data_IF_176595380444
#
_entry.id   IF_176595380444
#
_cell.length_a   1.000
_cell.length_b   1.000
_cell.length_c   1.000
_cell.angle_alpha   90.00
_cell.angle_beta   90.00
_cell.angle_gamma   90.00
#
_symmetry.space_group_name_H-M   'P 1'
#
loop_
_entity.id
_entity.type
_entity.pdbx_description
1 polymer ?
#
# COMPACT_ATOMS: atom_id res chain seq x y z
N UNK A 1 -8.42 -16.02 -4.11
CA UNK A 1 -8.23 -14.46 -3.45
C UNK A 1 -6.70 -14.12 -3.58
N UNK A 2 -6.34 -13.02 -3.40
CA UNK A 2 -5.02 -13.11 -3.07
C UNK A 2 -4.31 -11.75 -2.14
N UNK A 3 -3.36 -11.01 -1.29
CA UNK A 3 -2.94 -9.82 -0.47
C UNK A 3 -3.30 -9.41 -1.58
N UNK A 4 -4.49 -8.04 -1.24
CA UNK A 4 -4.38 -6.67 -1.55
C UNK A 4 -4.37 -5.91 -0.18
N UNK A 5 -3.57 -4.67 -0.88
CA UNK A 5 -2.89 -3.76 -0.05
C UNK A 5 -3.37 -2.37 0.03
N UNK A 6 -4.14 -1.30 0.81
CA UNK A 6 -4.33 -0.11 0.96
C UNK A 6 -3.61 0.65 1.38
N UNK A 7 -3.10 1.64 1.38
CA UNK A 7 -3.35 3.46 2.39
C UNK A 7 -3.92 4.07 1.78
N UNK A 8 -5.00 4.44 2.84
CA UNK A 8 -5.54 5.46 2.49
C UNK A 8 -5.48 6.60 3.07
N UNK A 9 -5.63 8.02 2.57
CA UNK A 9 -5.84 9.33 3.30
C UNK A 9 -7.24 9.32 3.48
N UNK A 10 -7.24 10.25 4.88
CA UNK A 10 -8.65 10.56 4.79
C UNK A 10 -8.77 12.00 5.88
N UNK A 11 -9.53 12.68 6.04
CA UNK A 11 -10.25 13.87 6.72
C UNK A 11 -11.44 13.84 6.71
N UNK A 12 -11.75 14.36 8.00
CA UNK A 12 -13.38 14.84 7.98
C UNK A 12 -13.13 16.47 7.48
N UNK A 13 -14.61 16.38 6.87
CA UNK A 13 -15.04 17.64 6.14
C UNK A 13 -15.74 18.72 6.96
N UNK A 14 -14.80 20.03 7.48
CA UNK A 14 -15.40 21.06 8.22
C UNK A 14 -16.91 21.55 7.96
N UNK A 15 -17.29 22.48 8.63
CA UNK A 15 -18.83 22.50 8.50
C UNK A 15 -18.92 23.53 7.14
N UNK A 16 -17.96 24.44 7.02
CA UNK A 16 -18.66 24.61 5.38
C UNK A 16 -18.18 24.39 4.46
N UNK A 17 -17.11 23.10 4.51
CA UNK A 17 -16.93 22.29 2.90
C UNK A 17 -17.86 21.63 3.01
N UNK A 18 -18.98 21.17 4.01
CA UNK A 18 -20.21 20.75 3.71
C UNK A 18 -21.34 21.41 3.46
N UNK A 19 -21.42 22.80 2.86
CA UNK A 19 -22.38 23.64 2.42
C UNK A 19 -21.89 24.51 0.96
N UNK A 20 -20.48 23.32 0.57
CA UNK A 20 -19.62 23.97 -0.48
C UNK A 20 -20.33 23.00 -1.61
N UNK A 21 -20.36 23.65 -2.68
CA UNK A 21 -20.85 23.21 -4.48
C UNK A 21 -19.45 22.53 -4.35
N UNK A 22 -18.26 23.34 -4.37
CA UNK A 22 -16.75 22.90 -4.57
C UNK A 22 -15.54 22.44 -3.55
N UNK A 23 -14.73 21.45 -3.50
CA UNK A 23 -13.89 21.41 -2.53
C UNK A 23 -12.46 22.09 -3.22
N UNK A 24 -11.56 22.55 -3.00
CA UNK A 24 -10.26 22.61 -3.40
C UNK A 24 -9.15 21.73 -2.76
N UNK A 25 -8.63 20.74 -3.30
CA UNK A 25 -8.11 19.95 -2.53
C UNK A 25 -6.32 19.87 -3.82
N UNK A 26 -5.24 20.44 -2.57
CA UNK A 26 -4.33 20.64 -3.90
C UNK A 26 -4.12 21.35 -4.45
N UNK A 27 -4.93 21.94 -4.90
CA UNK A 27 -5.34 23.03 -6.44
C UNK A 27 -5.82 22.52 -7.04
N UNK A 28 -6.33 21.39 -7.02
CA UNK A 28 -7.12 21.01 -7.59
C UNK A 28 -8.57 21.40 -7.35
N UNK A 29 -10.17 21.28 -8.17
CA UNK A 29 -11.37 22.07 -7.33
C UNK A 29 -12.07 20.50 -7.97
N UNK A 30 -12.40 20.55 -6.91
CA UNK A 30 -13.41 18.85 -6.89
C UNK A 30 -14.82 19.39 -6.57
N UNK A 31 -15.90 19.36 -8.10
CA UNK A 31 -17.06 19.58 -7.71
C UNK A 31 -17.64 18.75 -7.04
N UNK A 32 -17.86 18.94 -5.64
CA UNK A 32 -18.96 17.84 -4.50
C UNK A 32 -20.48 18.05 -4.60
N UNK A 33 -20.66 17.04 -5.38
CA UNK A 33 -22.41 17.05 -5.92
C UNK A 33 -22.66 17.14 -4.53
N UNK A 34 -23.24 18.61 -4.20
CA UNK A 34 -23.86 19.12 -3.27
C UNK A 34 -25.18 18.61 -3.37
N UNK A 35 -25.87 18.63 -1.99
CA UNK A 35 -27.28 18.74 -1.88
C UNK A 35 -28.27 19.30 -2.39
N UNK A 36 -27.94 20.40 -3.01
CA UNK A 36 -28.52 21.87 -3.67
C UNK A 36 -28.52 21.54 -4.98
N UNK A 37 -30.03 20.71 -5.76
CA UNK A 37 -30.89 20.62 -7.00
C UNK A 37 -32.24 20.06 -6.63
N UNK A 38 -33.50 20.11 -7.02
CA UNK A 38 -34.72 19.48 -7.08
C UNK A 38 -34.48 17.99 -6.87
N UNK A 39 -33.44 17.56 -7.36
CA UNK A 39 -33.52 15.92 -7.48
C UNK A 39 -32.91 15.48 -6.19
N UNK A 40 -33.51 15.36 -5.22
CA UNK A 40 -32.91 14.96 -3.79
C UNK A 40 -33.36 13.28 -3.61
N UNK A 41 -32.66 12.55 -3.84
CA UNK A 41 -31.90 10.80 -3.48
C UNK A 41 -30.90 10.98 -2.05
N UNK A 42 -30.14 11.92 -2.21
CA UNK A 42 -28.74 11.66 -1.57
C UNK A 42 -29.61 12.74 0.24
N UNK A 43 -30.16 13.84 0.43
CA UNK A 43 -30.96 14.28 1.28
C UNK A 43 -31.50 13.70 2.48
N UNK A 44 -31.99 12.19 1.91
CA UNK A 44 -32.44 11.12 2.94
C UNK A 44 -31.48 10.30 3.20
N UNK A 45 -30.64 10.47 2.98
CA UNK A 45 -29.62 9.63 3.38
C UNK A 45 -28.24 9.70 4.41
N UNK A 46 -27.63 11.35 3.98
CA UNK A 46 -27.32 11.75 4.99
C UNK A 46 -26.30 12.83 4.36
N UNK A 47 -25.33 13.49 5.49
CA UNK A 47 -24.21 14.86 5.16
C UNK A 47 -22.96 13.69 5.01
N UNK A 48 -22.31 14.83 3.95
CA UNK A 48 -21.56 14.34 4.16
C UNK A 48 -19.81 14.58 5.02
N UNK A 49 -19.47 13.55 5.45
CA UNK A 49 -18.71 13.67 6.81
C UNK A 49 -17.40 13.80 6.29
N UNK A 50 -16.60 12.86 5.91
CA UNK A 50 -14.54 12.37 5.51
C UNK A 50 -14.86 12.38 3.95
N UNK A 51 -13.54 12.99 3.64
CA UNK A 51 -13.31 12.49 2.43
C UNK A 51 -12.01 11.63 2.50
N UNK A 52 -12.23 10.69 1.72
CA UNK A 52 -11.06 9.43 1.42
C UNK A 52 -10.54 9.67 0.29
N UNK A 53 -9.18 8.73 -0.03
CA UNK A 53 -8.18 8.90 -0.94
C UNK A 53 -7.48 8.02 -0.59
N UNK A 54 -7.85 7.04 -2.35
CA UNK A 54 -6.59 5.67 -2.18
C UNK A 54 -5.04 6.61 -2.79
N UNK A 55 -4.19 6.53 -1.44
CA UNK A 55 -3.04 7.16 -1.60
C UNK A 55 -1.91 5.98 -1.70
N UNK A 56 -2.16 4.90 -1.68
CA UNK A 56 -1.60 3.65 -2.32
C UNK A 56 -2.18 1.98 -2.29
N UNK A 57 -1.49 1.34 -3.18
CA UNK A 57 -2.15 0.26 -3.71
C UNK A 57 -1.04 -0.61 -3.80
N UNK A 58 -1.20 -1.94 -3.08
CA UNK A 58 0.17 -3.00 -3.62
C UNK A 58 -0.93 -4.00 -3.29
N UNK A 59 -0.32 -5.03 -4.55
CA UNK A 59 -0.72 -6.89 -5.31
C UNK A 59 0.58 -6.94 -4.72
N UNK A 60 0.40 -7.91 -3.66
CA UNK A 60 1.13 -9.12 -2.99
C UNK A 60 2.22 -8.60 -2.50
N UNK A 61 3.02 -7.95 -2.17
CA UNK A 61 4.03 -7.21 -1.53
C UNK A 61 4.19 -7.39 -0.11
N UNK A 62 4.26 -9.14 -0.19
CA UNK A 62 4.38 -9.42 1.23
C UNK A 62 5.49 -9.01 2.41
N UNK A 63 6.37 -8.85 1.71
CA UNK A 63 6.99 -7.99 2.86
C UNK A 63 6.75 -6.82 3.40
N UNK A 64 6.28 -5.71 2.73
CA UNK A 64 5.84 -4.48 2.84
C UNK A 64 4.12 -4.90 4.05
N UNK A 65 3.58 -6.15 3.80
CA UNK A 65 2.65 -6.33 4.49
C UNK A 65 2.99 -6.87 5.76
N UNK A 66 3.91 -7.60 6.16
CA UNK A 66 4.56 -7.87 6.69
C UNK A 66 5.07 -6.83 7.90
N UNK A 67 5.60 -5.63 7.37
CA UNK A 67 5.98 -4.77 7.88
C UNK A 67 4.99 -4.27 8.38
N UNK A 68 3.73 -3.96 8.08
CA UNK A 68 2.89 -2.98 8.51
C UNK A 68 1.81 -3.57 9.53
N UNK A 69 1.75 -5.07 9.94
CA UNK A 69 1.71 -6.52 10.61
C UNK A 69 2.61 -5.95 11.80
N UNK A 70 3.50 -5.94 11.88
CA UNK A 70 4.67 -6.27 12.90
C UNK A 70 4.57 -4.45 13.64
N UNK A 71 4.81 -3.59 12.81
CA UNK A 71 4.97 -1.86 13.48
C UNK A 71 3.41 -1.04 13.48
N UNK A 72 2.60 -1.65 13.40
CA UNK A 72 1.33 -0.72 13.36
C UNK A 72 0.09 -1.90 13.69
N UNK A 73 -0.12 -3.02 13.43
CA UNK A 73 -0.93 -3.88 13.48
C UNK A 73 -0.92 -4.34 14.80
N UNK A 74 0.45 -4.76 15.80
CA UNK A 74 0.77 -5.19 16.61
C UNK A 74 1.21 -6.50 16.70
N UNK A 75 1.25 -7.20 14.99
CA UNK A 75 1.60 -8.50 15.24
C UNK A 75 0.06 -9.46 14.85
N UNK A 76 -1.56 -8.54 14.65
CA UNK A 76 -2.62 -9.36 14.32
C UNK A 76 -2.92 -8.67 13.02
N UNK A 77 -2.35 -9.57 12.13
CA UNK A 77 -2.99 -9.73 10.86
C UNK A 77 -4.47 -10.05 10.47
N UNK A 78 -5.44 -9.14 10.85
CA UNK A 78 -6.62 -9.40 11.00
C UNK A 78 -8.25 -8.81 9.88
N UNK A 79 -7.25 -7.92 8.90
CA UNK A 79 -7.31 -7.54 7.87
C UNK A 79 -8.22 -6.50 8.11
N UNK A 80 -8.18 -5.46 9.66
CA UNK A 80 -8.81 -4.42 9.84
C UNK A 80 -8.45 -3.31 9.69
N UNK A 81 -8.51 -1.84 9.43
CA UNK A 81 -8.23 -0.84 9.00
C UNK A 81 -7.60 -0.01 10.21
N UNK A 82 -6.30 0.37 10.08
CA UNK A 82 -5.65 0.92 11.25
C UNK A 82 -4.67 1.97 11.09
N UNK A 83 -4.59 3.24 11.77
CA UNK A 83 -3.65 4.41 11.61
C UNK A 83 -2.41 4.22 11.57
N UNK A 84 -2.10 4.65 10.55
CA UNK A 84 -0.59 5.36 10.38
C UNK A 84 -0.32 6.27 10.77
N UNK A 85 0.98 6.43 11.70
CA UNK A 85 1.45 7.73 12.12
C UNK A 85 2.60 8.38 11.05
N UNK A 86 2.74 9.85 10.41
CA UNK A 86 3.61 9.96 9.61
C UNK A 86 4.63 9.70 9.90
N UNK A 87 5.27 9.18 11.30
CA UNK A 87 6.10 9.26 12.18
C UNK A 87 6.38 7.52 11.78
N UNK A 88 5.51 6.54 11.31
CA UNK A 88 5.16 5.24 10.35
C UNK A 88 5.81 5.31 9.48
N UNK A 89 4.98 5.88 8.75
CA UNK A 89 5.63 6.21 7.15
C UNK A 89 6.99 6.32 6.83
N UNK A 90 7.46 7.47 7.21
CA UNK A 90 8.75 7.61 7.58
C UNK A 90 10.03 6.63 7.79
N UNK A 91 9.67 6.00 8.94
CA UNK A 91 10.27 4.64 9.11
C UNK A 91 10.39 3.46 8.52
N UNK A 92 9.09 3.26 7.48
CA UNK A 92 8.94 2.47 6.35
C UNK A 92 9.74 2.73 5.32
N UNK A 93 9.57 4.00 4.88
CA UNK A 93 10.35 4.60 3.73
C UNK A 93 12.03 5.02 3.76
N UNK A 94 12.45 4.81 5.10
CA UNK A 94 13.66 4.88 5.72
C UNK A 94 14.04 3.44 5.54
N UNK A 95 13.60 1.85 6.17
CA UNK A 95 13.71 1.09 5.87
C UNK A 95 13.88 0.75 4.31
N UNK A 96 13.02 1.00 3.80
CA UNK A 96 12.64 1.03 2.38
C UNK A 96 14.02 1.31 1.74
N UNK A 97 14.53 2.52 1.69
CA UNK A 97 15.69 2.87 1.36
C UNK A 97 17.00 2.31 1.93
N UNK A 98 17.03 2.06 2.74
CA UNK A 98 18.08 1.24 3.43
C UNK A 98 18.37 -0.15 2.78
N UNK A 99 17.02 -0.87 2.70
CA UNK A 99 17.20 -2.50 1.29
C UNK A 99 17.73 -2.11 -0.31
N UNK A 100 16.93 -0.82 -0.75
CA UNK A 100 16.94 -0.16 -1.80
C UNK A 100 18.70 0.14 -2.16
N UNK A 101 18.95 0.85 -1.33
CA UNK A 101 20.36 1.25 -1.51
C UNK A 101 21.77 0.01 -1.23
N UNK A 102 21.47 -0.80 -0.89
CA UNK A 102 21.91 -2.24 -0.43
C UNK A 102 21.55 -3.09 -1.89
N UNK A 103 20.68 -2.55 -2.11
CA UNK A 103 20.25 -4.07 -3.54
C UNK A 103 20.67 -3.54 -4.85
N UNK A 104 21.73 -4.54 -5.27
CA UNK A 104 21.84 -4.54 -6.58
C UNK A 104 21.59 -5.81 -7.16
N UNK A 105 20.85 -5.37 -8.34
CA UNK A 105 20.07 -6.31 -9.25
C UNK A 105 20.71 -6.50 -10.57
N UNK A 106 21.16 -8.09 -10.20
CA UNK A 106 22.02 -8.86 -11.49
C UNK A 106 20.96 -10.20 -12.38
N UNK A 107 21.65 -10.46 -13.67
CA UNK A 107 21.18 -11.28 -14.00
C UNK A 107 21.17 -12.47 -13.65
N UNK A 108 19.71 -13.43 -13.45
CA UNK A 108 19.25 -14.21 -13.16
C UNK A 108 18.13 -15.30 -12.96
N UNK A 109 17.08 -15.92 -11.99
CA UNK A 109 16.10 -16.31 -12.12
C UNK A 109 15.37 -15.38 -11.75
N UNK A 110 13.99 -15.01 -12.41
CA UNK A 110 13.21 -14.44 -11.51
C UNK A 110 11.69 -15.26 -11.27
N UNK A 111 10.95 -15.65 -10.42
CA UNK A 111 9.82 -16.21 -10.06
C UNK A 111 8.83 -15.63 -11.36
N UNK A 112 8.21 -17.09 -11.99
CA UNK A 112 7.24 -16.78 -12.93
C UNK A 112 5.58 -17.31 -12.61
N UNK A 113 5.62 -18.09 -11.34
CA UNK A 113 4.46 -18.95 -10.83
C UNK A 113 4.50 -20.21 -10.53
N UNK A 114 3.52 -20.77 -10.45
CA UNK A 114 3.73 -22.28 -9.88
C UNK A 114 2.60 -23.14 -10.85
N UNK A 115 3.29 -23.98 -11.50
CA UNK A 115 2.06 -24.98 -12.14
C UNK A 115 2.51 -26.76 -11.69
N UNK A 116 1.80 -27.50 -12.14
CA UNK A 116 1.62 -28.60 -11.79
C UNK A 116 2.52 -29.36 -13.11
N UNK A 117 3.89 -29.85 -12.53
CA UNK A 117 4.24 -31.31 -12.94
C UNK A 117 3.97 -32.83 -12.84
N UNK A 118 3.18 -33.04 -13.19
CA UNK A 118 1.91 -34.54 -12.53
C UNK A 118 1.28 -34.00 -12.13
N UNK A 119 2.12 -34.50 -10.37
CA UNK A 119 0.77 -34.80 -9.89
C UNK A 119 1.81 -33.43 -8.26
N UNK A 120 2.96 -33.02 -8.87
CA UNK A 120 3.70 -32.23 -8.21
C UNK A 120 3.13 -30.40 -8.27
N UNK A 121 3.36 -30.04 -7.43
CA UNK A 121 3.06 -28.32 -7.50
C UNK A 121 4.49 -27.89 -7.85
N UNK A 122 4.99 -27.44 -8.57
CA UNK A 122 6.28 -26.92 -8.57
C UNK A 122 6.23 -25.33 -9.13
N UNK A 123 7.32 -24.75 -8.51
CA UNK A 123 7.83 -23.53 -8.83
C UNK A 123 8.32 -23.34 -9.68
N UNK A 124 7.62 -22.60 -10.77
CA UNK A 124 8.50 -21.88 -11.71
C UNK A 124 9.33 -20.44 -12.10
N UNK A 125 10.44 -20.31 -12.91
CA UNK A 125 11.46 -19.24 -12.80
C UNK A 125 11.67 -19.08 -14.62
N UNK A 126 11.74 -18.21 -14.58
CA UNK A 126 12.37 -17.48 -15.70
C UNK A 126 13.57 -16.42 -15.91
N UNK A 127 13.91 -16.05 -16.96
CA UNK A 127 14.88 -15.66 -17.32
C UNK A 127 14.54 -13.77 -16.83
N UNK A 128 15.63 -13.46 -15.51
CA UNK A 128 14.91 -11.67 -14.99
C UNK A 128 16.00 -11.53 -14.50
N UNK A 129 16.01 -10.93 -13.11
CA UNK A 129 16.79 -10.16 -12.43
C UNK A 129 16.60 -10.70 -11.10
N UNK A 130 17.83 -10.69 -10.36
CA UNK A 130 17.38 -11.47 -9.06
C UNK A 130 18.70 -10.01 -7.90
N UNK A 131 17.88 -9.69 -6.60
CA UNK A 131 19.52 -9.12 -5.86
C UNK A 131 20.82 -9.95 -5.52
N UNK A 132 21.45 -9.27 -5.72
CA UNK A 132 22.67 -10.48 -6.02
C UNK A 132 23.67 -10.63 -4.60
N UNK A 133 23.15 -9.81 -3.26
CA UNK A 133 22.96 -10.26 -1.88
C UNK A 133 21.78 -9.89 -1.00
N UNK A 134 20.87 -10.55 -0.70
CA UNK A 134 19.61 -10.03 -0.39
C UNK A 134 19.77 -9.82 1.29
N UNK A 135 21.06 -10.36 1.76
CA UNK A 135 21.22 -10.81 2.97
C UNK A 135 20.81 -9.50 4.25
N UNK A 136 20.36 -8.23 3.56
CA UNK A 136 19.82 -6.57 4.15
C UNK A 136 18.51 -6.75 4.14
N UNK A 137 17.94 -7.29 3.19
CA UNK A 137 16.53 -7.47 2.40
C UNK A 137 15.70 -8.41 3.54
N UNK A 138 16.45 -9.76 3.63
CA UNK A 138 16.62 -10.79 4.77
C UNK A 138 15.79 -9.82 6.13
N UNK A 139 16.95 -9.00 6.83
CA UNK A 139 17.30 -9.24 7.81
C UNK A 139 15.98 -7.42 8.08
N UNK A 140 15.75 -6.79 7.08
CA UNK A 140 14.89 -5.62 7.04
C UNK A 140 13.70 -5.59 6.64
N UNK A 141 13.25 -6.02 5.73
CA UNK A 141 12.17 -6.71 5.19
C UNK A 141 12.08 -7.81 4.58
N UNK A 142 12.24 -8.82 5.72
CA UNK A 142 11.63 -10.06 5.10
C UNK A 142 10.54 -10.58 4.49
N UNK A 143 11.12 -11.16 3.28
CA UNK A 143 9.55 -12.21 2.54
C UNK A 143 8.23 -12.81 3.58
N UNK A 144 7.08 -12.96 3.30
CA UNK A 144 6.85 -14.06 4.10
C UNK A 144 5.85 -14.90 3.05
N UNK A 145 5.86 -15.51 3.86
CA UNK A 145 5.23 -17.37 2.73
C UNK A 145 3.79 -17.09 3.38
N UNK A 146 3.17 -17.64 1.96
CA UNK A 146 1.47 -17.61 2.52
C UNK A 146 0.28 -17.94 1.33
N UNK A 147 -0.57 -18.72 1.38
CA UNK A 147 -0.82 -19.17 0.15
C UNK A 147 -1.71 -17.64 -0.41
N UNK A 148 -1.76 -16.89 0.05
CA UNK A 148 -2.54 -15.53 -0.53
C UNK A 148 -1.25 -14.39 -0.72
N UNK A 149 0.44 -14.84 -0.38
CA UNK A 149 1.18 -13.87 -0.24
C UNK A 149 2.66 -13.58 -1.52
N UNK A 150 1.66 -14.94 -2.10
CA UNK A 150 2.96 -14.63 -3.91
C UNK A 150 4.36 -15.18 -3.58
N UNK A 151 5.27 -13.90 -3.92
CA UNK A 151 6.95 -15.19 -4.15
C UNK A 151 7.24 -14.46 -2.72
N UNK A 152 8.38 -15.24 -2.62
CA UNK A 152 9.18 -15.43 -1.23
C UNK A 152 10.36 -15.11 -1.85
N UNK A 153 10.63 -14.71 -3.14
CA UNK A 153 12.20 -14.40 -3.99
C UNK A 153 12.32 -12.93 -4.02
N UNK A 154 13.37 -13.00 -3.30
CA UNK A 154 14.70 -11.49 -3.60
C UNK A 154 14.41 -10.89 -5.17
N UNK A 155 13.51 -11.42 -5.64
CA UNK A 155 14.17 -10.87 -7.32
C UNK A 155 13.33 -9.64 -7.95
N UNK A 156 13.75 -9.22 -9.04
CA UNK A 156 13.11 -7.99 -9.62
C UNK A 156 11.53 -7.20 -8.93
N UNK A 157 10.78 -8.40 -8.88
CA UNK A 157 9.19 -8.18 -8.26
C UNK A 157 9.42 -7.52 -6.85
N UNK A 158 10.24 -8.34 -5.95
CA UNK A 158 10.63 -8.28 -4.93
C UNK A 158 11.12 -6.33 -4.58
N UNK A 159 12.49 -6.28 -5.46
CA UNK A 159 12.83 -4.93 -5.56
C UNK A 159 11.86 -3.91 -6.18
N UNK A 160 11.04 -3.87 -7.55
CA UNK A 160 9.69 -3.22 -7.97
C UNK A 160 8.84 -2.86 -6.98
N UNK A 161 8.40 -4.05 -5.86
CA UNK A 161 7.58 -3.42 -4.39
C UNK A 161 7.95 -2.20 -4.02
N UNK A 162 9.35 -2.35 -3.00
CA UNK A 162 10.35 -1.70 -3.10
C UNK A 162 10.26 0.09 -3.87
N UNK A 163 10.45 -0.38 -5.09
CA UNK A 163 10.22 0.95 -5.47
C UNK A 163 9.35 1.94 -5.41
N UNK A 164 7.99 0.95 -5.68
CA UNK A 164 6.80 1.37 -5.81
C UNK A 164 6.12 1.85 -4.34
N UNK A 165 6.38 1.14 -2.90
CA UNK A 165 6.32 1.60 -1.89
C UNK A 165 7.20 3.01 -1.59
N UNK A 166 8.33 2.99 -2.14
CA UNK A 166 9.25 4.93 -1.72
C UNK A 166 8.22 5.77 -2.67
N UNK A 167 7.54 5.16 -3.62
CA UNK A 167 6.79 6.44 -4.22
C UNK A 167 5.83 6.85 -3.87
N UNK A 168 5.05 5.66 -3.08
CA UNK A 168 3.88 5.98 -2.32
C UNK A 168 4.04 6.35 -1.10
N UNK A 169 4.90 6.15 -0.81
CA UNK A 169 5.34 6.71 0.96
C UNK A 169 6.12 8.55 0.86
N UNK A 170 6.75 8.72 -0.14
CA UNK A 170 7.24 10.41 -0.54
C UNK A 170 6.42 11.07 -1.30
N UNK A 171 4.73 10.47 -1.69
CA UNK A 171 3.87 11.09 -1.93
C UNK A 171 2.98 11.29 -0.40
N UNK A 172 2.61 10.54 0.29
CA UNK A 172 2.15 10.80 1.29
C UNK A 172 2.69 11.33 2.45
N UNK A 173 3.59 11.71 2.36
CA UNK A 173 4.40 12.63 3.16
C UNK A 173 4.84 13.80 3.27
N UNK A 174 4.66 13.95 1.05
CA UNK A 174 4.70 15.44 0.78
C UNK A 174 2.81 15.53 1.08
N UNK A 175 1.67 15.12 1.31
CA UNK A 175 0.62 15.42 1.24
C UNK A 175 0.47 16.34 2.67
N UNK A 176 -0.94 17.04 2.86
CA UNK A 176 -1.13 18.20 3.53
C UNK A 176 -1.17 17.48 5.21
N UNK A 177 -0.78 18.18 6.09
CA UNK A 177 -0.69 17.79 7.41
C UNK A 177 -2.03 17.41 8.21
N UNK A 178 -3.04 17.91 7.50
CA UNK A 178 -4.20 17.53 8.04
C UNK A 178 -4.99 16.27 7.71
N UNK A 179 -4.21 15.46 6.35
CA UNK A 179 -4.55 14.32 6.37
C UNK A 179 -4.13 13.33 7.47
N UNK A 180 -4.89 12.02 7.70
CA UNK A 180 -4.45 11.22 8.49
C UNK A 180 -4.17 9.70 7.10
N UNK A 181 -3.57 9.14 7.76
CA UNK A 181 -3.26 7.55 6.51
C UNK A 181 -3.91 6.69 7.29
N UNK A 182 -4.14 5.67 7.13
CA UNK A 182 -4.71 4.20 7.45
C UNK A 182 -4.62 3.32 6.46
N UNK A 183 -4.33 2.01 6.99
CA UNK A 183 -3.49 0.64 6.63
C UNK A 183 -4.27 0.00 6.57
N UNK A 184 -5.12 -0.50 5.75
CA UNK A 184 -5.75 -2.14 5.41
C UNK A 184 -5.03 -3.22 4.24
N UNK A 185 -5.63 -4.71 4.64
CA UNK A 185 -5.47 -5.31 3.85
C UNK A 185 -6.63 -6.47 3.56
N UNK A 186 -6.21 -7.15 2.43
CA UNK A 186 -7.48 -8.59 2.43
C UNK A 186 -6.84 -9.21 1.66
N UNK A 187 -7.25 -10.54 1.86
CA UNK A 187 -6.33 -12.20 1.54
C UNK A 187 -7.52 -13.09 1.35
#
# INVERSE_FOLDING_TARGET
MGLDMYLEASRFVTREEREATTLSIDGEEIEVVSNRGDDHVWREIGDLTELRFDAGYWRKANAIHRWFVDHVQDGNDDCGTYYVSREKLEELLRTVNAVLNASELVDGKRFAGKAFEGDELVTQFEDGKTIADPTMAEQLLPSQDGFFFGSVEYDQWYYDDLELTKSILEKALKAPGNLEFYYRSSW
#
